data_IF_857065826401
#
_entry.id   IF_857065826401
#
_cell.length_a   1.000
_cell.length_b   1.000
_cell.length_c   1.000
_cell.angle_alpha   90.00
_cell.angle_beta   90.00
_cell.angle_gamma   90.00
#
_symmetry.space_group_name_H-M   'P 1'
#
loop_
_entity.id
_entity.type
_entity.pdbx_description
1 polymer ?
#
# COMPACT_ATOMS: atom_id res chain seq x y z
N UNK A 1 16.80 9.65 -5.60
CA UNK A 1 15.12 9.54 -5.42
C UNK A 1 14.69 8.29 -6.47
N UNK A 2 14.25 7.63 -4.88
CA UNK A 2 13.20 6.35 -5.22
C UNK A 2 12.25 6.57 -6.06
N UNK A 3 12.08 5.58 -7.11
CA UNK A 3 10.97 6.15 -8.30
C UNK A 3 9.45 5.30 -7.26
N UNK A 4 9.12 5.87 -6.73
CA UNK A 4 7.15 5.72 -6.23
C UNK A 4 6.72 4.90 -6.37
N UNK A 5 6.79 3.31 -6.40
CA UNK A 5 5.65 2.51 -6.49
C UNK A 5 4.18 2.84 -7.15
N UNK A 6 3.11 4.07 -6.40
CA UNK A 6 2.38 4.43 -6.44
C UNK A 6 2.53 5.94 -6.57
N UNK A 7 1.85 7.02 -6.90
CA UNK A 7 2.11 8.23 -7.34
C UNK A 7 0.25 8.93 -6.83
N UNK A 8 0.36 9.96 -6.00
CA UNK A 8 -0.97 10.46 -5.39
C UNK A 8 -0.86 11.61 -6.14
N UNK A 9 -2.37 11.81 -6.73
CA UNK A 9 -2.58 13.34 -7.42
C UNK A 9 -3.66 13.82 -6.94
N UNK A 10 -4.14 15.04 -7.06
CA UNK A 10 -5.18 15.47 -6.31
C UNK A 10 -6.51 14.70 -8.02
N UNK A 11 -7.41 14.61 -7.68
CA UNK A 11 -8.58 14.23 -8.37
C UNK A 11 -9.84 14.91 -8.59
N UNK A 12 -10.21 15.40 -9.74
CA UNK A 12 -11.77 16.31 -9.74
C UNK A 12 -12.86 15.69 -10.04
N UNK A 13 -12.69 14.61 -10.45
CA UNK A 13 -13.50 13.72 -11.25
C UNK A 13 -13.77 12.25 -10.88
N UNK A 14 -15.05 11.50 -11.19
CA UNK A 14 -14.69 9.68 -11.43
C UNK A 14 -13.52 9.37 -12.54
N UNK A 15 -12.98 8.24 -12.17
CA UNK A 15 -12.17 7.82 -12.80
C UNK A 15 -13.09 6.86 -14.24
N UNK A 16 -11.93 6.87 -15.44
CA UNK A 16 -12.68 6.51 -16.84
C UNK A 16 -13.47 5.20 -16.52
N UNK A 17 -14.46 4.92 -17.24
CA UNK A 17 -14.53 3.69 -17.12
C UNK A 17 -14.33 2.53 -18.06
N UNK A 18 -13.33 2.01 -18.03
CA UNK A 18 -12.46 0.56 -18.53
C UNK A 18 -13.33 -0.21 -18.53
N UNK A 19 -13.17 -1.26 -19.21
CA UNK A 19 -13.46 -2.59 -19.11
C UNK A 19 -13.40 -3.48 -17.99
N UNK A 20 -11.96 -2.88 -17.11
CA UNK A 20 -12.31 -3.36 -15.98
C UNK A 20 -12.36 -2.54 -14.92
N UNK A 21 -13.41 -2.09 -14.72
CA UNK A 21 -13.45 -1.02 -13.69
C UNK A 21 -14.75 -1.71 -12.36
N UNK A 22 -14.30 -1.05 -10.80
CA UNK A 22 -14.89 -1.04 -9.62
C UNK A 22 -14.98 0.30 -9.42
N UNK A 23 -16.34 0.40 -8.77
CA UNK A 23 -17.28 1.44 -8.14
C UNK A 23 -18.06 1.05 -6.98
N UNK A 24 -17.58 1.88 -6.18
CA UNK A 24 -18.68 1.78 -5.07
C UNK A 24 -19.61 3.13 -4.83
N UNK A 25 -19.03 4.02 -5.11
CA UNK A 25 -19.94 5.53 -4.69
C UNK A 25 -19.10 6.11 -6.04
N UNK A 26 -19.61 7.53 -6.36
CA UNK A 26 -19.45 8.47 -7.48
C UNK A 26 -18.68 9.83 -6.68
N UNK A 27 -17.49 10.00 -7.62
CA UNK A 27 -16.46 11.29 -7.22
C UNK A 27 -17.73 12.30 -6.25
N UNK A 28 -18.73 13.01 -7.08
CA UNK A 28 -19.68 13.70 -6.49
C UNK A 28 -20.21 13.55 -5.41
N UNK A 29 -20.71 12.48 -5.26
CA UNK A 29 -21.26 11.86 -3.52
C UNK A 29 -20.30 11.70 -2.55
N UNK A 30 -19.30 11.02 -2.88
CA UNK A 30 -17.93 10.76 -2.10
C UNK A 30 -17.47 12.39 -1.26
N UNK A 31 -17.59 13.09 -2.26
CA UNK A 31 -16.73 14.64 -2.37
C UNK A 31 -17.92 15.59 -1.40
N UNK A 32 -19.26 15.34 -1.60
CA UNK A 32 -20.42 15.61 -0.74
C UNK A 32 -20.32 15.61 0.76
N UNK A 33 -19.92 13.84 0.54
CA UNK A 33 -19.94 13.87 2.24
C UNK A 33 -18.80 14.24 3.30
N UNK A 34 -17.66 13.71 2.12
CA UNK A 34 -16.47 14.27 2.66
C UNK A 34 -16.35 15.88 3.52
N UNK A 35 -16.77 17.04 2.38
CA UNK A 35 -17.14 18.02 2.54
C UNK A 35 -17.92 18.55 4.01
N UNK A 36 -19.26 17.61 3.79
CA UNK A 36 -20.37 17.57 4.74
C UNK A 36 -19.75 17.40 6.19
N UNK A 37 -18.68 16.08 6.08
CA UNK A 37 -18.37 15.65 7.56
C UNK A 37 -16.79 16.80 8.05
N UNK A 38 -16.55 17.25 7.04
CA UNK A 38 -15.29 18.52 7.62
C UNK A 38 -16.03 19.53 8.09
N UNK A 39 -17.38 19.82 7.42
CA UNK A 39 -17.97 20.90 8.24
C UNK A 39 -18.46 20.74 9.71
N UNK A 40 -18.87 19.54 9.54
CA UNK A 40 -19.49 19.66 10.57
C UNK A 40 -18.38 19.52 12.25
N UNK A 41 -17.37 18.80 11.68
CA UNK A 41 -16.33 18.74 12.58
C UNK A 41 -15.64 20.17 13.42
N UNK A 42 -15.18 20.69 11.93
CA UNK A 42 -14.20 22.14 11.64
C UNK A 42 -15.07 23.32 11.75
N UNK A 43 -16.47 22.97 11.89
CA UNK A 43 -17.41 24.46 11.05
C UNK A 43 -17.09 24.78 10.00
N UNK A 44 -16.18 24.84 9.19
CA UNK A 44 -15.71 25.56 7.97
C UNK A 44 -15.98 24.45 6.88
N UNK A 45 -16.52 24.90 5.73
CA UNK A 45 -16.04 24.03 4.23
C UNK A 45 -14.42 24.22 4.11
N UNK A 46 -13.80 23.07 3.63
CA UNK A 46 -12.15 23.25 3.40
C UNK A 46 -11.81 24.22 2.61
N UNK A 47 -10.78 24.16 1.76
CA UNK A 47 -10.08 25.84 1.14
C UNK A 47 -9.61 24.67 -0.19
N UNK A 48 -10.24 25.13 -1.14
CA UNK A 48 -9.70 24.40 -2.35
C UNK A 48 -8.20 23.70 -2.21
N UNK A 49 -7.69 24.33 -2.00
CA UNK A 49 -5.84 23.08 -1.40
C UNK A 49 -6.02 22.11 -0.87
N UNK A 50 -7.21 21.52 -0.31
CA UNK A 50 -7.05 20.76 0.84
C UNK A 50 -7.27 19.16 0.01
N UNK A 51 -7.75 19.22 -1.04
CA UNK A 51 -7.64 18.20 -1.93
C UNK A 51 -7.73 16.83 -0.99
N UNK A 52 -9.25 16.44 -0.86
CA UNK A 52 -9.00 14.96 0.08
C UNK A 52 -9.30 14.10 -0.51
N UNK A 53 -10.02 14.19 -1.87
CA UNK A 53 -9.70 12.96 -2.92
C UNK A 53 -8.80 12.68 -4.12
N UNK A 54 -7.99 11.63 -3.74
CA UNK A 54 -6.81 11.69 -4.63
C UNK A 54 -6.69 9.98 -5.71
N UNK A 55 -6.36 10.04 -6.61
CA UNK A 55 -5.96 9.10 -7.05
C UNK A 55 -4.82 8.69 -7.14
N UNK A 56 -4.86 7.48 -6.92
CA UNK A 56 -2.85 6.48 -6.63
C UNK A 56 -3.65 5.79 -8.10
N UNK A 57 -2.03 6.37 -9.14
CA UNK A 57 -1.76 5.28 -10.20
C UNK A 57 -0.34 4.40 -10.11
N UNK A 58 -0.25 3.57 -10.27
CA UNK A 58 0.65 2.70 -10.72
C UNK A 58 0.70 0.99 -11.45
N UNK A 59 1.61 0.68 -11.75
CA UNK A 59 2.11 -0.17 -12.67
C UNK A 59 1.86 -1.93 -12.23
N UNK A 60 0.44 -2.59 -13.56
CA UNK A 60 0.38 -3.73 -12.88
C UNK A 60 0.53 -5.11 -13.84
N UNK A 61 0.50 -6.06 -13.54
CA UNK A 61 0.89 -7.47 -13.86
C UNK A 61 -0.13 -7.46 -15.32
N UNK A 62 -0.01 -8.14 -16.07
CA UNK A 62 -1.13 -9.12 -17.12
C UNK A 62 -2.40 -9.31 -16.06
N UNK A 63 -1.82 -10.29 -15.24
CA UNK A 63 -2.62 -11.18 -14.50
C UNK A 63 -3.36 -10.66 -13.40
N UNK A 64 -3.09 -9.23 -13.39
CA UNK A 64 -3.64 -8.95 -11.60
C UNK A 64 -5.07 -8.47 -11.88
N UNK A 65 -6.05 -8.42 -11.62
CA UNK A 65 -7.36 -8.32 -11.73
C UNK A 65 -7.73 -6.95 -11.08
N UNK A 66 -9.20 -6.92 -11.21
CA UNK A 66 -9.72 -5.73 -10.57
C UNK A 66 -10.08 -5.88 -9.26
N UNK A 67 -10.37 -7.59 -8.61
CA UNK A 67 -10.99 -7.54 -7.59
C UNK A 67 -9.63 -8.14 -6.46
N UNK A 68 -8.50 -8.19 -7.20
CA UNK A 68 -7.47 -7.85 -5.99
C UNK A 68 -7.02 -6.30 -6.21
N UNK A 69 -7.36 -5.58 -6.58
CA UNK A 69 -7.65 -3.92 -6.78
C UNK A 69 -8.31 -3.51 -5.39
N UNK A 70 -9.78 -4.42 -5.00
CA UNK A 70 -10.40 -4.08 -4.63
C UNK A 70 -10.11 -4.77 -2.73
N UNK A 71 -9.15 -5.99 -3.33
CA UNK A 71 -8.79 -6.78 -2.13
C UNK A 71 -8.00 -5.80 -1.39
N UNK A 72 -6.96 -5.36 -2.07
CA UNK A 72 -5.84 -4.40 -1.96
C UNK A 72 -6.61 -2.70 -1.44
N UNK A 73 -7.82 -2.83 -1.42
CA UNK A 73 -7.95 -1.15 -0.91
C UNK A 73 -8.39 -1.06 0.32
N UNK A 74 -8.92 -3.03 0.81
CA UNK A 74 -9.50 -2.63 2.42
C UNK A 74 -8.45 -3.10 2.81
N UNK A 75 -7.04 -3.62 2.63
CA UNK A 75 -5.63 -3.57 3.22
C UNK A 75 -5.49 -2.03 3.48
N UNK A 76 -5.04 -1.46 2.47
CA UNK A 76 -5.23 -0.07 2.68
C UNK A 76 -5.76 1.07 3.45
N UNK A 77 -7.17 0.81 3.64
CA UNK A 77 -8.14 1.22 4.31
C UNK A 77 -8.12 1.32 5.77
N UNK A 78 -7.82 -0.44 5.89
CA UNK A 78 -7.25 -0.68 7.86
C UNK A 78 -6.16 0.16 8.15
N UNK A 79 -5.05 -0.08 7.50
CA UNK A 79 -3.60 0.18 7.98
C UNK A 79 -3.01 2.09 7.65
N UNK A 80 -3.66 2.43 6.59
CA UNK A 80 -3.57 3.52 6.56
C UNK A 80 -4.69 4.64 6.47
N UNK A 81 -6.06 3.95 6.37
CA UNK A 81 -7.13 4.62 6.53
C UNK A 81 -7.33 5.58 4.68
N UNK A 82 -6.76 4.80 4.25
CA UNK A 82 -7.57 5.50 2.32
C UNK A 82 -8.54 4.61 2.12
N UNK A 83 -9.45 5.19 1.94
CA UNK A 83 -10.56 4.60 1.57
C UNK A 83 -10.95 4.52 0.24
N UNK A 84 -10.95 3.45 -0.71
CA UNK A 84 -11.05 3.40 -2.29
C UNK A 84 -12.44 3.51 -2.07
N UNK A 85 -12.96 4.28 -3.65
CA UNK A 85 -14.00 4.11 -3.61
C UNK A 85 -14.06 4.14 -5.23
N UNK A 86 -13.19 3.84 -6.36
CA UNK A 86 -13.44 3.23 -7.23
C UNK A 86 -12.03 3.03 -7.88
N UNK A 87 -12.14 2.03 -8.43
CA UNK A 87 -10.54 1.25 -9.20
C UNK A 87 -11.36 0.99 -10.75
N UNK A 88 -9.79 1.25 -11.34
CA UNK A 88 -9.96 0.61 -12.97
C UNK A 88 -8.25 0.12 -13.14
N UNK A 89 -8.56 -0.78 -14.28
CA UNK A 89 -7.36 -1.28 -14.76
C UNK A 89 -7.43 -0.68 -16.51
N UNK A 90 -6.60 -0.11 -17.09
CA UNK A 90 -5.91 0.33 -18.52
C UNK A 90 -4.98 -0.78 -19.14
N UNK A 91 -5.14 -1.70 -20.06
CA UNK A 91 -4.97 -2.67 -20.42
C UNK A 91 -3.71 -2.23 -21.58
N UNK A 92 -3.95 -1.07 -22.04
CA UNK A 92 -3.36 -0.66 -23.16
C UNK A 92 -1.95 -0.14 -22.55
N UNK A 93 -2.43 -0.03 -21.51
CA UNK A 93 -0.57 0.92 -20.54
C UNK A 93 -0.25 -0.17 -18.96
N UNK A 94 -1.22 -0.47 -19.11
CA UNK A 94 -1.26 -2.08 -17.70
C UNK A 94 -0.99 -1.12 -16.38
N UNK A 95 -1.86 -0.13 -16.57
CA UNK A 95 -1.80 1.04 -15.20
C UNK A 95 -3.18 0.64 -14.77
N UNK A 96 -3.06 0.40 -13.57
CA UNK A 96 -4.20 0.31 -12.35
C UNK A 96 -4.04 2.20 -12.17
N UNK A 97 -5.79 2.61 -11.61
CA UNK A 97 -6.27 4.17 -11.17
C UNK A 97 -7.03 2.89 -10.03
N UNK A 98 -6.98 3.97 -8.79
CA UNK A 98 -7.76 4.47 -7.43
C UNK A 98 -7.64 5.31 -7.37
N UNK A 99 -9.39 5.01 -7.04
CA UNK A 99 -9.58 6.18 -6.02
C UNK A 99 -10.09 6.49 -5.14
N UNK A 100 -9.30 7.29 -3.67
CA UNK A 100 -9.07 7.21 -2.58
C UNK A 100 -9.90 8.76 -2.02
N UNK A 101 -10.37 8.27 -0.81
CA UNK A 101 -10.61 9.23 0.09
C UNK A 101 -9.82 10.15 1.08
N UNK A 102 -8.88 10.52 1.62
CA UNK A 102 -8.05 10.67 2.30
C UNK A 102 -8.55 11.54 3.74
N UNK A 103 -9.96 11.87 3.74
CA UNK A 103 -10.42 12.07 5.01
C UNK A 103 -10.08 11.66 6.27
N UNK A 104 -10.11 12.09 7.64
CA UNK A 104 -10.18 11.29 8.90
C UNK A 104 -11.22 12.27 9.15
N UNK A 105 -12.59 11.62 9.25
CA UNK A 105 -13.92 11.51 9.67
C UNK A 105 -13.68 12.14 10.89
N UNK A 106 -13.17 11.56 11.56
CA UNK A 106 -12.76 11.80 13.70
C UNK A 106 -12.45 12.99 13.51
N UNK A 107 -11.33 13.61 13.00
CA UNK A 107 -10.56 15.43 13.28
C UNK A 107 -11.08 15.98 11.97
N UNK A 108 -11.63 15.50 10.96
CA UNK A 108 -11.80 16.60 9.88
C UNK A 108 -10.61 17.26 9.41
N UNK A 109 -9.55 16.18 9.59
CA UNK A 109 -8.14 16.83 8.71
C UNK A 109 -7.89 15.48 7.56
N UNK A 110 -7.03 15.94 6.41
CA UNK A 110 -6.34 14.74 5.72
C UNK A 110 -5.30 14.16 6.17
N UNK A 111 -5.51 13.06 5.59
CA UNK A 111 -4.56 11.77 6.05
C UNK A 111 -3.45 12.47 5.60
N UNK A 112 -2.05 12.19 6.61
CA UNK A 112 -0.86 12.79 6.33
C UNK A 112 0.11 11.41 5.80
N UNK A 113 0.47 11.32 4.63
CA UNK A 113 1.70 10.35 4.30
C UNK A 113 3.26 10.67 4.32
N UNK A 114 3.46 10.82 5.43
CA UNK A 114 5.31 10.86 4.79
C UNK A 114 6.12 9.84 3.85
N UNK A 115 6.94 10.29 3.81
CA UNK A 115 8.23 9.56 2.93
C UNK A 115 8.35 7.64 3.49
N UNK A 116 8.29 7.54 4.83
CA UNK A 116 8.19 6.17 4.98
C UNK A 116 6.97 5.51 4.96
N UNK A 117 5.69 6.05 4.98
CA UNK A 117 4.24 5.73 5.10
C UNK A 117 4.37 5.47 3.71
N UNK A 118 4.95 6.19 2.87
CA UNK A 118 4.38 6.37 1.27
C UNK A 118 5.27 4.72 0.51
N UNK A 119 6.76 4.82 1.12
CA UNK A 119 7.29 3.47 0.75
C UNK A 119 6.73 1.83 1.50
N UNK A 120 6.10 2.05 2.89
CA UNK A 120 5.55 0.99 3.12
C UNK A 120 4.06 0.69 2.22
N UNK A 121 3.34 1.42 2.14
CA UNK A 121 2.02 1.90 0.78
C UNK A 121 3.02 1.25 -0.16
N UNK A 122 4.10 1.15 -1.24
CA UNK A 122 4.94 0.95 -2.51
C UNK A 122 4.94 -0.61 -1.72
N UNK A 123 5.35 -1.09 -0.72
CA UNK A 123 5.58 -2.45 -0.42
C UNK A 123 4.57 -3.36 -0.17
N UNK A 124 3.67 -3.19 0.50
CA UNK A 124 2.45 -3.37 0.78
C UNK A 124 1.36 -3.60 -0.79
N UNK A 125 1.79 -3.05 -1.85
CA UNK A 125 1.06 -3.08 -3.32
C UNK A 125 1.67 -3.58 -4.05
N UNK A 126 3.19 -3.79 -3.81
CA UNK A 126 4.24 -4.86 -4.68
C UNK A 126 3.81 -6.44 -4.11
N UNK A 127 3.97 -6.48 -2.61
CA UNK A 127 4.12 -7.71 -2.04
C UNK A 127 2.35 -8.24 -2.03
N UNK A 128 1.12 -7.44 -2.15
CA UNK A 128 -0.28 -8.26 -2.64
C UNK A 128 -0.42 -8.38 -3.74
N UNK A 129 0.23 -7.64 -4.71
CA UNK A 129 -0.55 -7.96 -6.33
C UNK A 129 1.09 -9.03 -6.79
N UNK A 130 1.73 -9.46 -6.37
CA UNK A 130 2.81 -9.98 -6.92
C UNK A 130 3.47 -9.33 -8.07
N UNK A 131 4.18 -7.81 -7.35
CA UNK A 131 4.70 -7.19 -8.64
C UNK A 131 6.40 -6.79 -8.16
N UNK A 132 6.55 -7.52 -9.86
CA UNK A 132 8.12 -6.70 -9.66
C UNK A 132 8.71 -5.70 -8.90
N UNK A 133 9.87 -5.85 -7.99
CA UNK A 133 10.50 -4.24 -7.48
C UNK A 133 11.29 -3.53 -8.32
N UNK A 134 11.21 -2.46 -8.12
CA UNK A 134 11.64 -1.58 -8.56
C UNK A 134 13.02 -1.61 -8.83
N UNK A 135 13.58 -0.63 -9.18
CA UNK A 135 15.19 -0.85 -9.57
C UNK A 135 15.46 0.38 -8.26
N UNK A 136 16.32 -0.24 -7.16
CA UNK A 136 16.42 0.77 -5.77
C UNK A 136 15.69 -0.03 -4.36
N UNK A 137 14.72 -0.77 -4.46
CA UNK A 137 13.78 -1.28 -3.84
C UNK A 137 14.72 -2.17 -2.54
N UNK A 138 16.12 -2.34 -2.93
CA UNK A 138 17.06 -2.85 -2.19
C UNK A 138 17.21 -2.21 -0.71
N UNK A 139 17.26 -0.79 -1.20
CA UNK A 139 17.17 -0.43 0.63
C UNK A 139 15.61 -0.35 1.42
N UNK A 140 14.65 -1.00 0.86
CA UNK A 140 13.72 -1.33 1.03
C UNK A 140 13.44 -2.49 1.88
N UNK A 141 14.39 -3.62 1.74
CA UNK A 141 14.38 -4.99 2.12
C UNK A 141 13.32 -4.97 3.64
N UNK A 142 13.84 -4.01 4.08
CA UNK A 142 13.56 -3.82 6.06
C UNK A 142 11.45 -3.84 6.04
N UNK A 143 11.46 -3.03 5.21
CA UNK A 143 9.40 -2.45 5.07
C UNK A 143 9.07 -4.29 4.22
N UNK A 144 10.03 -4.77 3.46
CA UNK A 144 9.44 -5.97 2.86
C UNK A 144 9.38 -7.28 3.84
N UNK A 145 10.29 -7.09 4.69
CA UNK A 145 10.32 -8.56 5.97
C UNK A 145 9.44 -7.82 7.21
N UNK A 146 9.41 -6.77 7.02
CA UNK A 146 8.52 -6.42 8.31
C UNK A 146 6.56 -6.96 7.93
N UNK A 147 6.73 -6.33 6.66
CA UNK A 147 5.58 -6.76 6.05
C UNK A 147 5.13 -8.20 6.04
N UNK A 148 5.97 -8.99 5.78
CA UNK A 148 6.10 -10.34 6.00
C UNK A 148 6.08 -11.34 7.09
N UNK A 149 6.67 -10.29 8.48
CA UNK A 149 6.33 -10.54 9.40
C UNK A 149 5.12 -10.49 9.98
N UNK A 150 4.52 -9.17 10.17
CA UNK A 150 2.85 -8.73 10.18
C UNK A 150 1.84 -9.50 9.72
N UNK A 151 2.02 -9.98 8.19
CA UNK A 151 1.40 -11.22 7.90
C UNK A 151 1.47 -12.46 8.02
N UNK A 152 2.34 -12.98 8.55
CA UNK A 152 2.66 -14.39 8.81
C UNK A 152 3.74 -14.23 10.41
N UNK A 153 4.10 -13.83 11.63
CA UNK A 153 4.60 -14.35 12.29
C UNK A 153 5.63 -15.01 12.48
N UNK A 154 4.98 -16.05 12.12
CA UNK A 154 5.76 -17.95 12.00
C UNK A 154 6.57 -17.86 11.12
N UNK A 155 6.53 -16.97 10.19
CA UNK A 155 7.36 -17.48 8.27
C UNK A 155 8.43 -17.65 8.74
N UNK A 156 9.36 -16.75 9.83
CA UNK A 156 11.05 -16.71 9.94
C UNK A 156 11.08 -18.36 10.43
N UNK A 157 10.46 -18.36 11.39
CA UNK A 157 10.94 -19.69 12.07
C UNK A 157 10.25 -20.99 11.28
N UNK A 158 9.61 -20.62 10.33
CA UNK A 158 9.40 -21.70 9.19
C UNK A 158 10.60 -21.81 8.34
N UNK A 159 11.16 -20.85 7.92
CA UNK A 159 12.03 -20.89 7.12
C UNK A 159 13.66 -21.00 7.84
N UNK A 160 13.28 -20.88 9.18
CA UNK A 160 15.04 -21.00 9.87
C UNK A 160 14.67 -23.10 10.02
N UNK A 161 13.35 -23.41 9.98
CA UNK A 161 13.71 -24.84 10.36
C UNK A 161 13.79 -25.98 9.03
N UNK A 162 13.47 -25.29 7.70
CA UNK A 162 13.68 -25.48 6.46
C UNK A 162 15.29 -25.66 5.79
N UNK A 163 15.98 -24.20 6.08
CA UNK A 163 17.49 -24.84 6.28
C UNK A 163 18.42 -25.73 7.08
N UNK A 164 18.06 -26.08 8.32
CA UNK A 164 18.31 -27.11 8.75
C UNK A 164 18.65 -28.62 8.21
N UNK A 165 18.10 -28.91 7.16
CA UNK A 165 18.03 -29.90 6.34
C UNK A 165 18.37 -29.47 4.49
N UNK A 166 19.17 -28.63 4.72
CA UNK A 166 19.97 -27.76 3.30
C UNK A 166 20.89 -28.92 3.16
N UNK A 167 21.95 -29.04 3.96
CA UNK A 167 23.13 -29.68 3.72
C UNK A 167 24.37 -28.58 3.09
N UNK A 168 24.28 -27.28 4.26
CA UNK A 168 25.20 -26.40 4.10
C UNK A 168 26.37 -26.71 4.38
N UNK A 169 27.58 -26.08 4.56
CA UNK A 169 28.63 -26.14 5.15
C UNK A 169 28.48 -25.01 6.53
N UNK A 170 29.02 -25.78 7.74
CA UNK A 170 28.84 -24.91 8.75
C UNK A 170 28.88 -23.54 8.83
N UNK A 171 30.00 -22.57 7.98
CA UNK A 171 30.12 -21.23 8.36
C UNK A 171 28.58 -20.48 7.48
N UNK A 172 28.40 -21.55 6.34
CA UNK A 172 27.56 -20.76 5.53
C UNK A 172 26.27 -20.55 6.25
N UNK A 173 25.80 -22.03 7.08
CA UNK A 173 24.34 -22.45 8.00
C UNK A 173 24.27 -21.15 9.01
N UNK A 174 25.27 -20.93 9.59
CA UNK A 174 25.34 -20.14 10.85
C UNK A 174 25.22 -18.78 10.41
N UNK A 175 25.89 -18.13 8.79
CA UNK A 175 25.64 -16.81 8.80
C UNK A 175 24.17 -16.99 8.38
N UNK A 176 23.38 -18.00 7.92
CA UNK A 176 22.15 -17.43 6.99
C UNK A 176 21.49 -17.33 8.61
N UNK A 177 21.64 -18.20 9.13
CA UNK A 177 20.67 -18.18 10.23
C UNK A 177 20.51 -17.40 11.39
N UNK A 178 22.15 -16.39 11.49
CA UNK A 178 22.55 -15.31 12.23
C UNK A 178 21.41 -14.28 11.45
N UNK A 179 21.80 -13.99 9.86
CA UNK A 179 20.94 -13.20 9.35
C UNK A 179 19.18 -13.48 9.30
N UNK A 180 18.60 -14.37 9.48
CA UNK A 180 17.50 -14.62 9.40
C UNK A 180 17.20 -14.25 10.73
N UNK A 181 17.94 -14.46 11.68
CA UNK A 181 17.35 -14.49 13.12
C UNK A 181 17.10 -12.83 13.74
N UNK A 182 18.52 -12.30 12.66
CA UNK A 182 18.58 -10.30 13.19
C UNK A 182 17.48 -9.71 12.17
N UNK A 183 17.10 -10.62 11.24
CA UNK A 183 15.64 -10.09 10.46
C UNK A 183 14.73 -10.06 10.60
N UNK A 184 14.27 -11.36 11.82
CA UNK A 184 13.25 -11.37 12.73
C UNK A 184 13.29 -10.99 14.36
N UNK A 185 14.19 -10.21 14.61
CA UNK A 185 14.44 -9.28 15.38
C UNK A 185 14.06 -8.25 14.98
N UNK A 186 14.97 -7.54 13.91
CA UNK A 186 14.51 -6.29 13.77
C UNK A 186 12.83 -5.60 13.13
N UNK A 187 12.29 -7.06 12.54
CA UNK A 187 11.01 -6.90 12.79
C UNK A 187 10.08 -7.04 13.74
N UNK A 188 10.60 -7.32 14.99
CA UNK A 188 10.23 -7.15 16.30
C UNK A 188 10.60 -6.00 16.85
N UNK A 189 11.24 -5.29 16.68
CA UNK A 189 11.90 -4.07 16.98
C UNK A 189 12.94 -4.23 17.83
N UNK A 190 13.40 -5.29 17.99
CA UNK A 190 14.52 -5.96 18.86
C UNK A 190 16.30 -4.93 19.12
N UNK A 191 16.26 -4.63 17.45
CA UNK A 191 17.37 -4.94 17.02
C UNK A 191 17.21 -3.76 15.40
N UNK A 192 18.46 -2.88 14.87
CA UNK A 192 17.66 -2.36 13.54
C UNK A 192 18.48 -2.75 12.71
#
# INVERSE_FOLDING_TARGET
>A
MFDDVIKFAPCEHDLEKKPEYWQSDTFKKRNHAVLESIKKVTGYYPTKNRQPIRVGVFQVADKTTIDELVGLSRKLKDWFKLDCFQASIDRVTNTAQMLFDFNEYDTGKSVHLNQSQQIVIGVTILRYLDLPRPKGAELWRRYFLAGQYADDPESFKKVLQKLKYKGFCKQDYTLLCDSLLHSMYMCQGLVK
#
